data_IF_407111339462
#
_entry.id   IF_407111339462
#
_cell.length_a   1.000
_cell.length_b   1.000
_cell.length_c   1.000
_cell.angle_alpha   90.00
_cell.angle_beta   90.00
_cell.angle_gamma   90.00
#
_symmetry.space_group_name_H-M   'P 1'
#
loop_
_entity.id
_entity.type
_entity.pdbx_description
1 polymer ?
#
# COMPACT_ATOMS: atom_id res chain seq x y z
N UNK A 1 1.91 7.75 15.41
CA UNK A 1 2.11 5.87 15.30
C UNK A 1 2.40 5.12 16.58
N UNK A 2 2.71 6.16 17.45
CA UNK A 2 3.09 5.95 18.76
C UNK A 2 2.02 5.62 19.77
N UNK A 3 0.53 5.66 19.38
CA UNK A 3 -0.78 5.19 19.87
C UNK A 3 -1.33 3.36 19.38
N UNK A 4 -1.00 3.71 18.09
CA UNK A 4 -1.22 2.74 17.26
C UNK A 4 -0.07 1.22 17.74
N UNK A 5 1.18 1.83 18.11
CA UNK A 5 2.40 0.98 18.76
C UNK A 5 1.62 0.16 19.50
N UNK A 6 1.06 1.15 20.78
CA UNK A 6 1.27 1.14 21.59
C UNK A 6 -0.31 0.05 21.94
N UNK A 7 -1.17 0.43 20.91
CA UNK A 7 -2.23 -0.76 21.19
C UNK A 7 -1.81 -1.92 20.57
N UNK A 8 -1.36 -2.35 19.07
CA UNK A 8 -0.43 -3.45 19.00
C UNK A 8 0.34 -4.97 20.17
N UNK A 9 1.29 -3.72 20.60
CA UNK A 9 1.89 -4.42 21.59
C UNK A 9 1.43 -4.92 23.00
N UNK A 10 -0.08 -4.64 23.38
CA UNK A 10 -0.87 -5.02 24.14
C UNK A 10 -1.75 -6.01 23.71
N UNK A 11 -1.43 -6.42 22.05
CA UNK A 11 -1.97 -7.22 21.67
C UNK A 11 -3.44 -6.97 20.67
N UNK A 12 -3.84 -6.00 20.53
CA UNK A 12 -4.89 -5.83 20.26
C UNK A 12 -5.13 -5.43 18.48
N UNK A 13 -6.06 -6.07 18.18
CA UNK A 13 -6.43 -5.89 16.57
C UNK A 13 -6.40 -4.41 16.36
N UNK A 14 -6.09 -3.53 15.48
CA UNK A 14 -6.10 -2.06 14.90
C UNK A 14 -5.88 -1.93 13.81
N UNK A 15 -7.55 -1.01 13.40
CA UNK A 15 -7.96 -0.45 12.13
C UNK A 15 -7.18 0.91 12.38
N UNK A 16 -6.52 1.06 11.25
CA UNK A 16 -5.88 2.76 11.08
C UNK A 16 -5.88 2.98 9.34
N UNK A 17 -5.49 4.16 9.30
CA UNK A 17 -5.33 4.47 8.16
C UNK A 17 -6.44 4.42 7.16
N UNK A 18 -7.88 3.97 7.88
CA UNK A 18 -8.74 3.73 6.67
C UNK A 18 -8.83 5.31 5.77
N UNK A 19 -9.76 4.55 4.37
CA UNK A 19 -9.72 5.64 3.55
C UNK A 19 -8.41 6.22 2.50
N UNK A 20 -6.94 5.82 3.29
CA UNK A 20 -5.66 6.33 3.16
C UNK A 20 -5.44 7.12 4.58
N UNK A 21 -6.20 7.49 5.31
CA UNK A 21 -6.22 8.71 6.12
C UNK A 21 -6.42 9.80 5.27
N UNK A 22 -6.45 10.56 6.96
CA UNK A 22 -7.02 12.22 6.50
C UNK A 22 -6.00 13.18 6.04
N UNK A 23 -6.09 13.82 5.00
CA UNK A 23 -4.66 15.02 4.28
C UNK A 23 -4.21 15.75 4.91
N UNK A 24 -3.24 15.77 5.83
CA UNK A 24 -2.65 16.97 6.42
C UNK A 24 -1.50 17.57 5.75
N UNK A 25 -1.18 18.83 5.52
CA UNK A 25 0.15 19.64 5.81
C UNK A 25 0.42 19.84 7.08
N UNK A 26 1.82 20.28 7.07
CA UNK A 26 2.52 21.26 8.23
C UNK A 26 2.61 22.48 7.66
N UNK A 27 2.18 23.93 7.96
CA UNK A 27 3.04 24.81 7.77
C UNK A 27 4.47 25.17 8.23
N UNK A 28 4.82 26.23 8.19
CA UNK A 28 6.05 27.27 8.62
C UNK A 28 6.26 27.41 9.67
N UNK A 29 4.74 27.63 10.45
CA UNK A 29 4.41 28.20 11.67
C UNK A 29 4.33 26.71 12.68
N UNK A 30 4.38 25.77 11.92
CA UNK A 30 4.47 24.30 12.70
C UNK A 30 2.76 23.40 13.14
N UNK A 31 2.00 24.42 12.54
CA UNK A 31 0.84 24.06 12.48
C UNK A 31 -0.10 23.05 11.29
N UNK A 32 -0.89 22.14 11.82
CA UNK A 32 -1.65 21.12 10.86
C UNK A 32 -2.86 21.82 10.10
N UNK A 33 -2.85 22.03 8.61
CA UNK A 33 -4.43 21.91 8.30
C UNK A 33 -4.74 21.01 7.62
N UNK A 34 -5.79 20.22 7.08
CA UNK A 34 -6.03 19.38 6.26
C UNK A 34 -5.92 20.02 4.65
N UNK A 35 -6.25 19.21 4.08
CA UNK A 35 -6.52 19.79 2.63
C UNK A 35 -7.27 18.54 1.77
N UNK A 36 -7.73 19.67 1.04
CA UNK A 36 -8.83 18.45 -0.11
C UNK A 36 -7.86 17.83 -0.93
N UNK A 37 -7.81 16.47 -0.55
CA UNK A 37 -6.65 15.53 -1.27
C UNK A 37 -7.51 14.05 -1.17
N UNK A 38 -7.17 13.06 -2.01
CA UNK A 38 -7.43 11.53 -1.52
C UNK A 38 -5.79 10.79 -1.25
N UNK A 39 -5.11 9.94 -0.50
CA UNK A 39 -4.10 9.48 -0.20
C UNK A 39 -4.47 7.93 -0.72
N UNK A 40 -3.68 7.61 -1.36
CA UNK A 40 -4.18 5.93 -2.18
C UNK A 40 -3.38 5.23 -0.51
N UNK A 41 -5.05 4.48 -0.55
CA UNK A 41 -4.92 3.35 1.21
C UNK A 41 -3.32 2.30 0.61
N UNK A 42 -3.07 1.96 -0.47
CA UNK A 42 -2.20 0.78 -0.31
C UNK A 42 -0.33 1.52 -0.19
N UNK A 43 -0.27 3.01 -0.95
CA UNK A 43 0.65 3.34 -0.50
C UNK A 43 0.63 3.91 1.26
N UNK A 44 -0.78 4.65 2.13
CA UNK A 44 -0.99 4.59 3.49
C UNK A 44 -0.20 3.71 4.21
N UNK A 45 -0.79 2.09 4.00
CA UNK A 45 -0.44 1.29 4.43
C UNK A 45 0.43 0.72 4.89
N UNK A 46 1.25 0.43 3.17
CA UNK A 46 2.81 0.52 3.30
C UNK A 46 3.94 1.12 3.82
N UNK A 47 3.45 2.74 3.94
CA UNK A 47 3.88 3.45 4.95
C UNK A 47 4.06 3.01 6.18
N UNK A 48 2.29 2.89 7.22
CA UNK A 48 1.75 2.60 8.21
C UNK A 48 2.81 0.82 8.80
N UNK A 49 2.93 -0.20 7.53
CA UNK A 49 3.50 -1.15 7.68
C UNK A 49 5.01 -0.99 8.20
N UNK A 50 5.71 -0.23 7.11
CA UNK A 50 7.29 0.17 7.44
C UNK A 50 7.08 0.71 9.16
N UNK A 51 6.22 1.62 9.45
CA UNK A 51 6.43 2.34 10.76
C UNK A 51 5.79 1.48 12.26
N UNK A 52 5.84 0.38 11.40
CA UNK A 52 5.02 -0.53 12.83
C UNK A 52 6.02 -1.75 12.92
N UNK A 53 6.64 -1.85 11.37
CA UNK A 53 7.97 -2.96 11.52
C UNK A 53 7.19 -3.86 11.14
N UNK A 54 6.16 -4.04 10.18
CA UNK A 54 5.71 -5.24 10.00
C UNK A 54 6.57 -6.19 9.22
N UNK A 55 6.47 -7.89 9.51
CA UNK A 55 7.18 -8.83 8.95
C UNK A 55 6.33 -8.99 7.79
N UNK A 56 4.70 -9.12 7.30
CA UNK A 56 4.19 -9.08 6.19
C UNK A 56 3.26 -7.20 5.52
N UNK A 57 3.38 -6.99 4.29
CA UNK A 57 2.63 -6.54 3.89
C UNK A 57 1.90 -6.98 2.93
N UNK A 58 0.32 -7.03 2.84
CA UNK A 58 -0.91 -8.08 2.20
C UNK A 58 -1.64 -7.02 1.78
N UNK A 59 -2.14 -7.03 0.45
CA UNK A 59 -2.97 -6.60 0.16
C UNK A 59 -4.16 -7.53 -0.48
N UNK A 60 -5.13 -6.74 -0.07
CA UNK A 60 -6.24 -8.10 -0.70
C UNK A 60 -7.08 -6.85 -2.01
N UNK A 61 -7.26 -7.72 -2.98
CA UNK A 61 -7.68 -7.51 -4.61
C UNK A 61 -8.79 -8.60 -4.49
N UNK A 62 -10.01 -8.14 -5.57
CA UNK A 62 -10.44 -9.30 -6.36
C UNK A 62 -10.02 -9.98 -7.32
N UNK A 63 -8.89 -10.00 -7.65
CA UNK A 63 -8.17 -11.51 -8.16
C UNK A 63 -7.09 -12.18 -7.42
N UNK A 64 -7.33 -13.61 -8.06
CA UNK A 64 -6.37 -14.59 -7.13
C UNK A 64 -5.03 -14.22 -6.97
N UNK A 65 -4.62 -13.61 -8.20
CA UNK A 65 -2.88 -13.39 -8.73
C UNK A 65 -2.76 -12.18 -9.58
N UNK A 66 -1.60 -11.70 -9.21
CA UNK A 66 -1.31 -10.59 -10.34
C UNK A 66 -0.59 -11.16 -11.53
N UNK A 67 -1.23 -10.73 -12.73
CA UNK A 67 -0.88 -11.69 -13.78
C UNK A 67 0.23 -10.69 -14.87
N UNK A 68 0.79 -11.15 -15.64
CA UNK A 68 1.27 -10.29 -17.03
C UNK A 68 0.71 -10.96 -18.45
N UNK A 69 0.86 -10.18 -19.31
CA UNK A 69 -0.05 -10.26 -20.38
C UNK A 69 -1.28 -10.27 -20.09
N UNK A 70 -2.10 -9.60 -19.21
CA UNK A 70 -3.66 -10.02 -19.03
C UNK A 70 -4.32 -9.66 -20.12
N UNK A 71 -5.49 -10.44 -20.21
CA UNK A 71 -6.62 -10.66 -21.32
C UNK A 71 -5.82 -11.31 -22.84
N UNK A 72 -4.70 -11.65 -22.61
CA UNK A 72 -3.76 -12.48 -23.61
C UNK A 72 -3.80 -13.48 -23.99
N UNK A 73 -3.48 -14.37 -25.02
CA UNK A 73 -3.18 -15.82 -25.03
C UNK A 73 -2.19 -16.23 -24.20
N UNK A 74 -0.81 -15.75 -23.96
CA UNK A 74 -0.05 -15.76 -23.07
C UNK A 74 -0.08 -14.95 -21.83
N UNK A 75 -1.33 -15.24 -21.22
CA UNK A 75 -1.49 -14.94 -19.36
C UNK A 75 -0.94 -15.92 -18.89
N UNK A 76 0.40 -14.85 -17.62
CA UNK A 76 0.61 -16.25 -16.73
C UNK A 76 0.56 -14.90 -15.46
N UNK A 77 0.19 -15.97 -14.64
CA UNK A 77 0.03 -15.58 -12.82
C UNK A 77 1.10 -15.71 -12.46
N UNK A 78 1.63 -14.64 -11.94
CA UNK A 78 2.58 -14.54 -10.60
C UNK A 78 2.41 -14.60 -9.62
N UNK A 79 3.15 -15.87 -9.56
CA UNK A 79 2.59 -16.45 -7.40
C UNK A 79 4.01 -16.34 -6.58
N UNK A 80 5.12 -16.64 -6.71
CA UNK A 80 6.46 -16.07 -6.49
C UNK A 80 7.43 -15.54 -7.55
N UNK A 81 7.36 -14.14 -7.07
CA UNK A 81 8.28 -12.92 -7.73
C UNK A 81 9.41 -12.54 -7.16
N UNK A 82 10.74 -11.75 -7.44
CA UNK A 82 11.39 -11.08 -6.82
C UNK A 82 10.97 -9.25 -6.99
N UNK A 83 11.47 -8.54 -6.43
CA UNK A 83 11.05 -7.13 -7.05
C UNK A 83 12.06 -6.88 -8.23
N UNK A 84 13.25 -7.52 -8.35
CA UNK A 84 13.52 -7.23 -9.82
C UNK A 84 12.94 -7.56 -11.05
N UNK A 85 12.20 -8.72 -11.01
CA UNK A 85 11.57 -9.21 -12.13
C UNK A 85 10.21 -8.20 -12.19
N UNK A 86 9.76 -7.99 -10.65
CA UNK A 86 8.18 -6.79 -11.21
C UNK A 86 8.72 -5.56 -11.63
N UNK A 87 9.92 -4.96 -11.32
CA UNK A 87 10.35 -3.63 -12.06
C UNK A 87 10.85 -3.70 -13.52
N UNK A 88 11.02 -5.05 -13.87
CA UNK A 88 10.75 -5.19 -14.85
C UNK A 88 9.70 -5.09 -15.90
N UNK A 89 8.81 -6.02 -14.91
CA UNK A 89 7.25 -5.56 -15.70
C UNK A 89 6.26 -4.74 -15.53
N UNK A 90 7.12 -3.79 -14.79
CA UNK A 90 6.27 -2.12 -14.52
C UNK A 90 6.99 -1.55 -15.88
N UNK A 91 8.21 -1.64 -16.41
CA UNK A 91 8.78 -1.36 -17.33
C UNK A 91 8.34 -1.20 -18.67
N UNK A 92 7.89 -2.48 -18.87
CA UNK A 92 6.80 -3.40 -19.79
C UNK A 92 5.83 -2.75 -19.79
N UNK A 93 5.15 -2.09 -19.14
CA UNK A 93 3.71 -1.81 -18.82
C UNK A 93 2.61 -2.96 -18.79
N UNK A 94 3.44 -3.75 -17.96
CA UNK A 94 2.04 -5.15 -17.71
C UNK A 94 1.37 -4.47 -16.86
N UNK A 95 1.43 -3.31 -15.85
CA UNK A 95 0.40 -3.24 -14.67
C UNK A 95 -0.40 -2.12 -15.12
N UNK A 96 -1.95 -2.10 -15.15
CA UNK A 96 -2.73 -0.51 -15.64
C UNK A 96 -2.52 0.22 -14.00
N UNK A 97 -2.26 1.70 -15.33
CA UNK A 97 -2.44 2.59 -13.71
C UNK A 97 -3.32 3.06 -12.64
N UNK A 98 -3.60 2.83 -11.47
CA UNK A 98 -4.14 2.53 -10.12
C UNK A 98 -4.89 1.19 -10.02
N UNK A 99 -3.99 0.02 -10.99
CA UNK A 99 -3.82 -1.39 -9.90
C UNK A 99 -3.30 -1.51 -9.18
#
# INVERSE_FOLDING_TARGET
>A
IDSIRTLLDKGQIVIAAGGGGIPITKNENGYFSGVEAVIDKDFASQCLAELVEADFFIILTGVDYAYINYNKPNQEKLERVTVSQLQKYIQEGQFAPGS
#
